data_IF_656429912667
#
_entry.id   IF_656429912667
#
_cell.length_a   1.000
_cell.length_b   1.000
_cell.length_c   1.000
_cell.angle_alpha   90.00
_cell.angle_beta   90.00
_cell.angle_gamma   90.00
#
_symmetry.space_group_name_H-M   'P 1'
#
loop_
_entity.id
_entity.type
_entity.pdbx_description
1 polymer ?
#
# COMPACT_ATOMS: atom_id res chain seq x y z
N UNK A 1 54.63 4.04 -57.17
CA UNK A 1 54.04 3.85 -55.98
C UNK A 1 53.80 4.41 -54.39
N UNK A 2 53.27 5.24 -54.53
CA UNK A 2 52.99 5.99 -53.44
C UNK A 2 51.62 6.60 -53.30
N UNK A 3 50.38 5.80 -53.17
CA UNK A 3 48.93 6.47 -53.02
C UNK A 3 48.22 5.17 -52.25
N UNK A 4 48.96 4.14 -51.86
CA UNK A 4 47.99 3.18 -51.46
C UNK A 4 48.13 3.14 -49.78
N UNK A 5 48.65 3.81 -49.14
CA UNK A 5 48.99 3.81 -47.47
C UNK A 5 48.37 4.59 -46.89
N UNK A 6 47.00 5.10 -47.00
CA UNK A 6 46.20 6.57 -46.62
C UNK A 6 45.10 6.14 -46.56
N UNK A 7 44.29 5.15 -47.05
CA UNK A 7 43.18 4.61 -47.13
C UNK A 7 42.72 4.09 -45.61
N UNK A 8 43.58 2.88 -44.96
CA UNK A 8 43.55 2.22 -43.96
C UNK A 8 44.07 2.51 -42.74
N UNK A 9 44.16 3.81 -42.35
CA UNK A 9 43.86 4.43 -41.08
C UNK A 9 42.76 4.95 -40.43
N UNK A 10 41.74 5.98 -41.59
CA UNK A 10 40.35 6.26 -41.36
C UNK A 10 39.00 5.04 -41.00
N UNK A 11 39.68 3.99 -41.12
CA UNK A 11 38.57 2.99 -40.60
C UNK A 11 38.63 2.44 -39.24
N UNK A 12 39.88 2.38 -38.75
CA UNK A 12 40.22 2.02 -37.02
C UNK A 12 39.68 3.03 -36.18
N UNK A 13 39.30 4.21 -36.19
CA UNK A 13 38.95 5.11 -35.39
C UNK A 13 37.26 5.50 -35.64
N UNK A 14 36.09 5.12 -36.15
CA UNK A 14 34.84 5.20 -36.50
C UNK A 14 34.57 4.20 -35.32
N UNK A 15 34.95 2.98 -35.28
CA UNK A 15 34.73 1.70 -34.32
C UNK A 15 35.39 2.03 -32.48
N UNK A 16 35.53 2.87 -32.06
CA UNK A 16 36.07 3.44 -30.84
C UNK A 16 34.78 4.24 -30.06
N UNK A 17 34.04 4.90 -30.49
CA UNK A 17 32.98 5.95 -30.11
C UNK A 17 31.99 5.42 -29.47
N UNK A 18 31.20 4.19 -30.17
CA UNK A 18 30.33 3.69 -29.51
C UNK A 18 30.18 2.76 -28.12
N UNK A 19 31.09 3.01 -27.15
CA UNK A 19 30.69 2.18 -25.82
C UNK A 19 30.66 3.72 -25.41
N UNK A 20 30.28 4.64 -24.97
CA UNK A 20 29.41 5.60 -24.41
C UNK A 20 28.51 4.40 -23.20
N UNK A 21 29.33 4.05 -22.43
CA UNK A 21 28.49 3.21 -21.30
C UNK A 21 27.68 3.67 -20.87
N UNK A 22 26.41 3.24 -21.33
CA UNK A 22 25.44 3.57 -20.29
C UNK A 22 25.74 3.54 -19.08
N UNK A 23 25.45 4.92 -18.50
CA UNK A 23 25.74 5.35 -16.99
C UNK A 23 25.23 4.57 -16.40
N UNK A 24 25.75 4.20 -15.32
CA UNK A 24 25.32 2.87 -14.33
C UNK A 24 24.15 3.33 -13.48
N UNK A 25 23.11 3.22 -13.93
CA UNK A 25 21.68 4.05 -12.38
C UNK A 25 22.07 2.72 -11.28
N UNK A 26 21.89 3.60 -10.22
CA UNK A 26 21.48 5.22 -10.18
C UNK A 26 22.95 5.68 -9.84
N UNK A 27 23.03 7.26 -10.43
CA UNK A 27 24.20 7.75 -10.50
C UNK A 27 24.06 8.51 -9.15
N UNK A 28 22.69 9.30 -9.05
CA UNK A 28 22.47 10.63 -7.78
C UNK A 28 21.32 9.90 -6.88
N UNK A 29 20.84 10.72 -6.31
CA UNK A 29 19.95 10.42 -5.10
C UNK A 29 18.95 10.16 -6.05
N UNK A 30 17.95 9.38 -5.22
CA UNK A 30 16.63 8.57 -5.44
C UNK A 30 15.36 9.36 -4.51
N UNK A 31 14.63 10.01 -5.11
CA UNK A 31 12.84 10.34 -4.73
C UNK A 31 12.32 9.31 -4.23
N UNK A 32 12.00 9.30 -2.90
CA UNK A 32 11.12 8.67 -2.09
C UNK A 32 9.78 9.34 -2.06
N UNK A 33 8.50 8.79 -2.80
CA UNK A 33 7.25 9.13 -2.27
C UNK A 33 6.26 8.37 -1.81
N UNK A 34 6.23 8.82 -0.91
CA UNK A 34 5.30 7.97 0.79
C UNK A 34 3.71 8.71 0.09
N UNK A 35 2.96 7.42 0.01
CA UNK A 35 1.37 8.13 -0.13
C UNK A 35 0.60 8.56 1.12
N UNK A 36 0.73 8.25 2.30
CA UNK A 36 0.57 8.58 3.39
C UNK A 36 1.16 9.39 4.40
N UNK A 37 1.07 9.95 5.66
CA UNK A 37 1.30 10.51 6.72
C UNK A 37 1.81 9.26 7.53
N UNK A 38 3.20 10.39 7.79
CA UNK A 38 3.79 9.79 8.74
C UNK A 38 3.41 8.49 10.34
N UNK A 39 4.18 7.42 10.75
CA UNK A 39 4.13 6.57 11.12
C UNK A 39 2.72 5.43 11.25
N UNK A 40 2.13 5.73 9.78
CA UNK A 40 1.42 5.03 9.28
C UNK A 40 2.00 3.30 8.23
N UNK A 41 1.28 2.45 8.31
CA UNK A 41 1.86 1.17 7.70
C UNK A 41 3.24 1.51 6.38
N UNK A 42 2.58 2.42 5.26
CA UNK A 42 3.00 2.26 4.71
C UNK A 42 4.48 3.56 4.61
N UNK A 43 4.71 4.32 5.94
CA UNK A 43 5.73 5.32 6.05
C UNK A 43 6.98 4.63 6.96
N UNK A 44 6.00 3.42 7.80
CA UNK A 44 6.80 2.53 8.55
C UNK A 44 7.90 1.13 7.59
N UNK A 45 6.95 0.69 6.30
CA UNK A 45 7.68 -0.39 5.52
C UNK A 45 8.64 0.84 4.96
N UNK A 46 8.43 1.58 4.42
CA UNK A 46 9.38 2.59 3.61
C UNK A 46 10.33 2.84 4.80
N UNK A 47 10.28 2.89 5.39
CA UNK A 47 11.47 3.64 6.60
C UNK A 47 12.15 2.36 7.09
N UNK A 48 11.66 1.32 7.04
CA UNK A 48 12.33 -0.14 7.21
C UNK A 48 12.80 -0.61 6.48
N UNK A 49 13.08 -0.23 4.92
CA UNK A 49 13.22 -1.08 4.13
C UNK A 49 14.58 -0.27 3.07
N UNK A 50 14.17 1.33 3.01
CA UNK A 50 14.84 2.05 2.34
C UNK A 50 16.40 1.98 2.97
N UNK A 51 16.40 1.93 4.23
CA UNK A 51 18.20 1.97 4.61
C UNK A 51 18.78 0.32 4.19
N UNK A 52 18.36 -0.58 4.17
CA UNK A 52 18.96 -1.41 3.56
C UNK A 52 19.13 -1.45 1.49
N UNK A 53 18.26 -1.14 1.15
CA UNK A 53 18.38 -0.79 -0.23
C UNK A 53 19.53 0.40 -0.71
N UNK A 54 19.33 1.18 0.20
CA UNK A 54 20.30 2.32 0.02
C UNK A 54 22.00 1.87 -0.20
N UNK A 55 22.03 0.41 0.68
CA UNK A 55 23.28 -0.21 0.49
C UNK A 55 23.48 -1.29 -0.54
N UNK A 56 22.23 -1.64 -0.94
CA UNK A 56 22.56 -2.58 -2.26
C UNK A 56 22.56 -1.72 -3.85
N UNK A 57 22.25 -0.86 -3.60
CA UNK A 57 21.75 0.95 -4.88
C UNK A 57 23.11 1.45 -4.74
N UNK A 58 23.92 1.48 -3.34
CA UNK A 58 24.93 2.41 -3.49
C UNK A 58 24.39 3.86 -3.35
N UNK A 59 23.51 4.26 -3.17
CA UNK A 59 22.44 5.46 -3.57
C UNK A 59 21.48 6.04 -2.20
N UNK A 60 21.80 7.48 -2.14
CA UNK A 60 20.87 7.37 -1.09
C UNK A 60 19.06 7.51 -1.51
N UNK A 61 18.28 7.40 -1.03
CA UNK A 61 16.32 7.17 -0.99
C UNK A 61 16.37 8.20 -0.58
N UNK A 62 15.66 9.61 -0.84
CA UNK A 62 15.31 10.81 0.22
C UNK A 62 13.57 10.61 0.10
N UNK A 63 13.28 10.11 1.25
CA UNK A 63 11.30 9.83 1.38
C UNK A 63 10.95 11.24 2.13
N UNK A 64 10.20 11.10 1.36
CA UNK A 64 8.82 12.15 1.09
C UNK A 64 7.34 11.97 1.55
N UNK A 65 6.90 12.29 2.50
CA UNK A 65 5.22 11.90 3.20
C UNK A 65 5.05 13.35 1.77
N UNK A 66 4.12 12.48 0.93
CA UNK A 66 2.47 13.54 0.00
C UNK A 66 1.08 12.79 -0.09
N UNK A 67 1.06 13.04 1.31
CA UNK A 67 -0.88 12.95 1.50
C UNK A 67 -1.68 13.62 0.64
N UNK A 68 -2.74 13.23 0.56
CA UNK A 68 -3.69 14.04 -0.12
C UNK A 68 -4.79 12.86 -0.85
N UNK A 69 -5.87 12.92 -1.18
CA UNK A 69 -6.95 12.25 -1.99
C UNK A 69 -6.77 11.03 -1.76
N UNK A 70 -6.62 10.03 -1.05
CA UNK A 70 -6.48 8.87 -0.46
C UNK A 70 -5.31 8.18 -1.45
N UNK A 71 -4.05 8.97 -1.61
CA UNK A 71 -2.67 8.61 -1.89
C UNK A 71 -2.68 9.20 -3.39
N UNK A 72 -3.88 9.71 -3.97
CA UNK A 72 -4.08 10.31 -5.24
C UNK A 72 -2.80 11.51 -5.83
N UNK A 73 -2.37 11.99 -4.71
CA UNK A 73 -1.31 13.02 -4.69
C UNK A 73 -0.46 12.89 -5.26
N UNK A 74 0.37 11.51 -4.36
CA UNK A 74 1.76 10.94 -4.25
C UNK A 74 1.66 10.09 -5.85
N UNK A 75 0.74 9.05 -5.90
CA UNK A 75 0.34 8.67 -7.28
C UNK A 75 0.94 9.64 -8.30
N UNK A 76 -0.20 10.66 -8.44
CA UNK A 76 0.26 11.94 -10.05
C UNK A 76 1.43 12.52 -10.02
N UNK A 77 2.21 12.81 -9.14
CA UNK A 77 3.60 13.55 -8.53
C UNK A 77 4.75 12.09 -9.48
N UNK A 78 4.10 10.51 -9.41
CA UNK A 78 5.50 9.83 -9.20
C UNK A 78 5.08 9.56 -11.15
N UNK A 79 3.78 9.54 -11.75
CA UNK A 79 3.02 9.24 -12.75
C UNK A 79 3.73 10.53 -13.72
N UNK A 80 3.58 11.52 -13.15
CA UNK A 80 4.36 13.12 -14.40
C UNK A 80 5.76 13.11 -14.03
N UNK A 81 6.25 12.30 -12.89
CA UNK A 81 7.55 12.10 -13.38
C UNK A 81 8.31 11.49 -14.22
N UNK A 82 9.70 11.81 -14.86
CA UNK A 82 10.11 10.76 -15.64
C UNK A 82 10.29 9.79 -15.29
N UNK A 83 10.07 8.68 -16.85
CA UNK A 83 10.22 7.27 -16.49
C UNK A 83 11.88 6.62 -16.44
N UNK A 84 12.59 7.16 -15.41
CA UNK A 84 13.95 7.58 -15.48
C UNK A 84 14.19 6.76 -14.00
N UNK A 85 13.52 6.39 -13.38
CA UNK A 85 13.89 5.27 -12.01
C UNK A 85 13.82 5.79 -10.99
N UNK A 86 14.54 7.52 -11.20
CA UNK A 86 14.51 8.86 -10.30
C UNK A 86 13.36 9.02 -8.73
N UNK A 87 12.02 8.19 -9.22
CA UNK A 87 10.81 8.44 -8.19
C UNK A 87 10.28 7.02 -8.39
N UNK A 88 10.51 6.96 -6.57
CA UNK A 88 9.89 5.74 -6.44
C UNK A 88 8.22 5.88 -5.67
N UNK A 89 7.55 5.69 -6.21
CA UNK A 89 6.15 5.22 -5.12
C UNK A 89 6.28 4.33 -4.46
N UNK A 90 6.12 4.66 -2.67
CA UNK A 90 5.75 3.98 -1.64
C UNK A 90 4.65 3.93 -1.33
N UNK A 91 3.60 2.71 -2.11
CA UNK A 91 2.38 2.67 -2.29
C UNK A 91 1.84 1.77 -1.42
N UNK A 92 0.33 1.90 -1.18
CA UNK A 92 -0.74 1.02 -0.64
C UNK A 92 -1.73 0.23 -1.92
N UNK A 93 -2.60 -0.37 -1.53
CA UNK A 93 -3.64 -0.95 -2.12
C UNK A 93 -4.48 0.34 -3.32
N UNK A 94 -4.64 1.50 -2.94
CA UNK A 94 -5.55 2.43 -3.06
C UNK A 94 -5.83 2.47 -4.64
N UNK A 95 -4.87 2.99 -5.34
CA UNK A 95 -4.71 2.67 -6.41
C UNK A 95 -6.00 2.05 -7.43
N UNK A 96 -6.12 0.50 -6.45
CA UNK A 96 -7.19 -0.24 -7.52
C UNK A 96 -8.43 0.92 -7.34
N UNK A 97 -8.68 1.63 -6.53
CA UNK A 97 -10.06 2.13 -6.62
C UNK A 97 -10.21 3.23 -6.97
N UNK A 98 -9.39 4.15 -7.46
CA UNK A 98 -9.18 5.39 -7.78
C UNK A 98 -10.41 5.49 -8.99
N UNK A 99 -10.27 4.92 -10.03
CA UNK A 99 -11.27 5.09 -11.01
C UNK A 99 -12.77 4.61 -10.48
N UNK A 100 -13.43 3.63 -9.87
CA UNK A 100 -14.23 3.11 -9.60
C UNK A 100 -14.81 4.42 -8.31
N UNK A 101 -14.35 4.73 -7.70
CA UNK A 101 -14.56 6.00 -6.67
C UNK A 101 -15.01 7.75 -7.90
N UNK A 102 -14.52 7.95 -8.80
CA UNK A 102 -14.14 8.80 -9.44
C UNK A 102 -13.24 9.73 -8.41
N UNK A 103 -11.98 9.22 -7.53
CA UNK A 103 -10.95 10.14 -7.40
C UNK A 103 -10.09 11.00 -7.92
N UNK A 104 -9.71 9.72 -9.28
CA UNK A 104 -8.66 9.87 -9.82
C UNK A 104 -9.22 9.11 -11.24
N UNK A 105 -8.60 9.48 -12.63
CA UNK A 105 -8.31 8.78 -13.61
C UNK A 105 -7.08 7.47 -13.54
N UNK A 106 -6.26 7.64 -12.63
CA UNK A 106 -5.45 7.14 -12.27
C UNK A 106 -5.16 5.50 -11.73
N UNK A 107 -4.04 4.31 -12.41
CA UNK A 107 -5.04 3.47 -11.26
C UNK A 107 -3.16 2.69 -11.35
N UNK A 108 -3.04 1.41 -11.10
CA UNK A 108 -2.26 0.73 -10.99
C UNK A 108 -1.52 0.52 -12.16
N UNK A 109 -2.03 0.29 -13.46
CA UNK A 109 -1.87 0.61 -15.03
C UNK A 109 -1.12 1.77 -15.19
N UNK A 110 -1.05 2.49 -14.63
CA UNK A 110 0.12 4.07 -14.80
C UNK A 110 1.21 3.85 -14.50
N UNK A 111 1.34 2.63 -13.68
CA UNK A 111 2.68 2.06 -12.75
C UNK A 111 3.10 1.19 -13.28
N UNK A 112 4.80 0.90 -12.96
CA UNK A 112 5.40 -0.33 -12.81
C UNK A 112 6.00 -0.67 -11.81
N UNK A 113 5.02 -2.12 -11.24
CA UNK A 113 5.63 -2.37 -10.03
C UNK A 113 7.30 -3.05 -9.66
N UNK A 114 7.77 -2.32 -8.74
CA UNK A 114 9.21 -2.17 -8.44
C UNK A 114 9.14 -4.26 -7.40
N UNK A 115 8.22 -4.23 -6.71
CA UNK A 115 7.82 -5.03 -5.80
C UNK A 115 6.89 -4.85 -4.87
N UNK A 116 5.75 -6.16 -4.72
CA UNK A 116 5.37 -6.34 -3.98
C UNK A 116 5.89 -6.74 -2.49
N UNK A 117 5.89 -5.98 -1.78
CA UNK A 117 6.75 -6.37 0.09
C UNK A 117 5.98 -7.24 0.70
N UNK A 118 4.96 -6.41 1.35
CA UNK A 118 4.35 -7.07 2.24
C UNK A 118 3.18 -6.96 2.37
N UNK A 119 2.24 -7.67 2.60
CA UNK A 119 0.85 -8.00 3.19
C UNK A 119 0.46 -7.90 4.03
N UNK A 120 -0.72 -7.17 4.46
CA UNK A 120 -1.14 -7.18 6.47
C UNK A 120 -2.56 -7.34 6.53
N UNK A 121 -2.83 -7.34 7.78
CA UNK A 121 -4.12 -7.47 8.55
C UNK A 121 -4.79 -6.29 9.07
N UNK A 122 -5.94 -6.25 8.96
CA UNK A 122 -6.86 -5.14 9.95
C UNK A 122 -7.40 -5.22 10.90
N UNK A 123 -7.55 -4.36 12.00
CA UNK A 123 -7.46 -4.36 12.81
C UNK A 123 -8.74 -3.33 13.66
N UNK A 124 -10.01 -3.91 14.02
CA UNK A 124 -11.16 -2.71 14.42
C UNK A 124 -10.65 -2.09 15.88
N UNK A 125 -9.98 -1.03 15.65
CA UNK A 125 -9.37 -0.63 17.10
C UNK A 125 -10.37 0.42 17.19
N UNK A 126 -10.66 0.63 18.49
CA UNK A 126 -11.10 2.02 19.09
C UNK A 126 -10.74 2.41 19.86
N UNK A 127 -11.09 3.68 20.43
CA UNK A 127 -10.59 4.20 21.87
C UNK A 127 -10.72 3.73 23.19
N UNK A 128 -9.80 3.30 24.14
CA UNK A 128 -10.33 2.35 25.43
C UNK A 128 -11.10 2.85 26.12
N UNK A 129 -11.44 4.27 26.26
CA UNK A 129 -12.39 4.88 27.27
C UNK A 129 -14.05 4.85 26.15
N UNK A 130 -14.14 4.35 25.54
CA UNK A 130 -15.68 4.18 24.82
C UNK A 130 -16.14 2.70 25.72
N UNK A 131 -17.37 3.05 25.39
CA UNK A 131 -18.16 1.80 25.62
C UNK A 131 -18.23 0.44 25.05
N UNK A 132 -17.43 0.62 23.96
CA UNK A 132 -17.50 -0.18 23.01
C UNK A 132 -16.46 -1.45 23.70
N UNK A 133 -16.60 -2.53 24.17
CA UNK A 133 -15.37 -3.54 24.46
C UNK A 133 -15.56 -4.69 23.73
N UNK A 134 -16.49 -5.34 22.86
CA UNK A 134 -16.54 -6.24 21.84
C UNK A 134 -16.93 -5.37 20.43
N UNK A 135 -16.69 -6.46 19.70
CA UNK A 135 -17.07 -6.39 18.12
C UNK A 135 -18.71 -5.97 18.05
N UNK A 136 -19.64 -7.13 18.90
CA UNK A 136 -20.83 -6.74 18.69
C UNK A 136 -21.21 -5.59 19.41
N UNK A 137 -20.69 -5.12 20.35
CA UNK A 137 -21.17 -3.80 20.90
C UNK A 137 -20.53 -2.60 20.18
N UNK A 138 -19.92 -3.05 19.27
CA UNK A 138 -19.86 -1.61 18.31
C UNK A 138 -20.47 -2.27 17.00
N UNK A 139 -20.95 -3.02 16.44
CA UNK A 139 -21.61 -3.03 15.50
C UNK A 139 -23.14 -2.76 15.70
N UNK A 140 -23.85 -3.02 16.87
CA UNK A 140 -25.08 -2.70 17.82
C UNK A 140 -25.24 -1.19 17.66
N UNK A 141 -24.46 -0.54 18.45
CA UNK A 141 -23.81 1.22 18.32
C UNK A 141 -24.01 1.81 17.53
N UNK A 142 -23.71 1.11 16.34
CA UNK A 142 -23.44 1.72 14.73
C UNK A 142 -24.45 1.67 14.09
N UNK A 143 -25.80 0.90 14.31
CA UNK A 143 -26.84 0.85 13.62
C UNK A 143 -28.16 1.64 14.49
N UNK A 144 -27.39 2.45 16.06
CA UNK A 144 -28.13 3.40 16.25
C UNK A 144 -28.29 4.32 16.12
N UNK A 145 -29.30 5.51 16.18
CA UNK A 145 -29.52 6.93 16.01
C UNK A 145 -28.31 7.92 16.57
N UNK A 146 -27.24 7.41 16.98
CA UNK A 146 -26.30 8.28 18.15
C UNK A 146 -25.05 7.00 16.49
N UNK A 147 -24.36 8.64 15.53
CA UNK A 147 -23.63 8.22 14.83
C UNK A 147 -22.19 8.26 15.42
N UNK A 148 -21.48 6.68 15.41
CA UNK A 148 -20.49 6.40 15.90
C UNK A 148 -19.35 7.09 14.93
N UNK A 149 -18.29 8.10 15.56
CA UNK A 149 -17.32 8.92 14.27
C UNK A 149 -16.17 7.72 14.14
N UNK A 150 -15.87 7.39 12.90
CA UNK A 150 -15.50 6.35 12.07
C UNK A 150 -14.23 8.07 11.94
N UNK A 151 -12.46 7.04 11.99
CA UNK A 151 -11.62 7.87 11.36
C UNK A 151 -11.18 7.33 10.02
N UNK A 152 -11.17 7.82 9.14
CA UNK A 152 -10.83 7.11 7.58
C UNK A 152 -9.48 7.69 7.37
N UNK A 153 -8.83 7.49 6.04
CA UNK A 153 -7.83 7.76 5.55
C UNK A 153 -8.18 8.40 3.98
N UNK A 154 -9.75 8.25 4.20
CA UNK A 154 -10.31 9.03 3.10
C UNK A 154 -11.25 7.86 2.30
N UNK A 155 -12.33 8.46 1.48
CA UNK A 155 -12.93 7.23 -0.07
C UNK A 155 -11.94 6.67 -0.35
N UNK A 156 -12.30 5.13 -0.06
CA UNK A 156 -11.78 4.04 -0.65
C UNK A 156 -10.21 4.01 0.21
N UNK A 157 -10.08 4.35 1.06
CA UNK A 157 -8.91 4.02 1.88
C UNK A 157 -9.37 2.82 2.80
N UNK A 158 -8.36 2.47 3.66
CA UNK A 158 -8.37 0.70 4.39
C UNK A 158 -9.55 0.90 5.46
N UNK A 159 -9.63 1.86 6.20
CA UNK A 159 -11.05 2.56 7.12
C UNK A 159 -12.37 2.14 6.39
N UNK A 160 -12.35 2.99 5.02
CA UNK A 160 -13.52 3.15 4.39
C UNK A 160 -13.98 1.89 4.19
N UNK A 161 -13.10 1.35 3.52
CA UNK A 161 -13.52 -0.43 2.64
C UNK A 161 -13.34 -1.13 3.65
N UNK A 162 -13.38 -0.70 4.94
CA UNK A 162 -13.88 -2.02 6.08
C UNK A 162 -15.25 -1.63 6.59
N UNK A 163 -15.16 -0.04 6.89
CA UNK A 163 -17.12 0.35 7.35
C UNK A 163 -17.76 0.20 6.21
N UNK A 164 -17.69 -0.24 5.02
CA UNK A 164 -18.23 -0.65 3.71
C UNK A 164 -18.85 -2.23 3.99
N UNK A 165 -17.60 -3.00 4.30
CA UNK A 165 -18.07 -4.63 4.67
C UNK A 165 -18.66 -4.63 5.87
N UNK A 166 -18.48 -3.75 7.25
CA UNK A 166 -19.56 -3.86 8.08
C UNK A 166 -21.02 -2.98 7.57
N UNK A 167 -21.02 -2.21 6.57
CA UNK A 167 -22.71 -1.46 6.07
C UNK A 167 -23.15 -2.67 5.71
N UNK A 168 -22.07 -3.58 4.48
CA UNK A 168 -22.89 -4.07 3.65
C UNK A 168 -23.61 -5.54 4.55
N UNK A 169 -22.79 -5.98 5.58
CA UNK A 169 -23.14 -7.15 6.29
C UNK A 169 -23.81 -6.60 7.83
N UNK A 170 -23.67 -5.81 8.48
CA UNK A 170 -24.84 -5.37 9.48
C UNK A 170 -25.45 -4.52 9.66
N UNK A 171 -25.67 -3.69 8.11
CA UNK A 171 -26.04 -1.99 8.09
C UNK A 171 -25.54 -1.28 8.41
N UNK A 172 -24.35 -1.35 9.76
CA UNK A 172 -23.79 0.10 10.07
C UNK A 172 -23.60 0.92 9.59
N UNK A 173 -23.67 2.56 10.33
CA UNK A 173 -23.90 3.60 9.86
C UNK A 173 -22.85 4.50 10.63
N UNK A 174 -21.64 5.17 9.80
CA UNK A 174 -20.75 5.51 10.50
C UNK A 174 -20.36 7.25 10.07
N UNK A 175 -20.17 7.75 10.85
CA UNK A 175 -19.96 9.42 10.97
C UNK A 175 -18.14 9.18 10.18
N UNK A 176 -18.09 9.70 9.40
CA UNK A 176 -16.64 9.25 8.53
C UNK A 176 -15.40 10.91 9.23
N UNK A 177 -14.62 10.55 9.39
CA UNK A 177 -13.99 11.92 9.73
C UNK A 177 -12.44 11.37 9.05
N UNK A 178 -12.30 12.13 8.03
CA UNK A 178 -11.14 11.93 7.31
C UNK A 178 -9.26 12.53 7.53
N UNK A 179 -8.15 11.83 8.02
CA UNK A 179 -7.39 12.23 8.09
C UNK A 179 -6.35 11.68 7.03
N UNK A 180 -4.93 12.11 7.08
CA UNK A 180 -3.94 11.86 5.95
C UNK A 180 -3.22 10.85 6.41
N UNK A 181 -4.15 9.56 6.92
CA UNK A 181 -3.56 7.88 6.71
C UNK A 181 -3.87 7.39 8.49
N UNK A 182 -3.19 6.30 8.16
CA UNK A 182 -3.13 5.31 9.78
C UNK A 182 -2.63 6.29 11.17
N UNK A 183 -1.69 6.72 10.67
CA UNK A 183 -0.72 7.60 11.71
C UNK A 183 -1.40 8.39 12.28
N UNK A 184 -1.99 9.73 11.50
CA UNK A 184 -2.79 10.72 12.11
C UNK A 184 -4.02 10.51 12.06
N UNK A 185 -4.82 9.25 11.90
CA UNK A 185 -6.16 9.41 12.36
C UNK A 185 -6.27 7.98 13.31
N UNK A 186 -4.83 6.91 14.42
CA UNK A 186 -4.90 6.43 15.14
C UNK A 186 -4.82 7.32 16.22
N UNK A 187 -4.07 8.38 16.15
CA UNK A 187 -3.78 9.66 16.96
C UNK A 187 -5.06 10.08 17.46
N UNK A 188 -5.83 10.28 16.31
CA UNK A 188 -7.17 11.43 16.72
C UNK A 188 -8.28 10.01 17.52
N UNK A 189 -8.23 8.69 17.03
CA UNK A 189 -8.83 7.75 17.98
C UNK A 189 -8.15 7.66 19.49
N UNK A 190 -6.66 7.62 19.75
CA UNK A 190 -6.08 7.53 21.10
C UNK A 190 -6.84 9.12 21.23
N UNK A 191 -7.14 10.00 21.23
CA UNK A 191 -7.23 11.10 21.69
C UNK A 191 -8.90 11.72 21.89
N UNK A 192 -9.25 10.89 21.18
CA UNK A 192 -10.48 11.02 21.70
C UNK A 192 -11.77 11.38 20.88
N UNK A 193 -11.00 12.29 19.72
CA UNK A 193 -11.46 12.71 18.83
C UNK A 193 -11.73 12.14 17.41
N UNK A 194 -12.08 10.98 17.19
CA UNK A 194 -12.77 9.82 16.90
C UNK A 194 -13.28 8.84 17.18
N UNK A 195 -14.33 8.08 17.30
CA UNK A 195 -14.02 6.48 18.42
C UNK A 195 -13.98 5.80 17.69
N UNK A 196 -13.41 5.02 17.03
CA UNK A 196 -12.74 3.24 16.13
C UNK A 196 -12.05 4.23 14.88
N UNK A 197 -11.25 3.05 14.54
CA UNK A 197 -10.84 2.89 12.96
C UNK A 197 -10.05 1.64 12.69
N UNK A 198 -10.39 1.11 11.87
CA UNK A 198 -10.06 0.03 11.36
C UNK A 198 -8.56 0.50 10.79
N UNK A 199 -7.28 0.32 11.56
CA UNK A 199 -5.74 0.25 11.26
C UNK A 199 -5.43 -0.80 10.73
N UNK A 200 -4.45 -1.02 9.78
CA UNK A 200 -3.37 -1.68 9.76
C UNK A 200 -2.87 -2.04 10.78
N UNK A 201 -2.77 -3.85 11.18
CA UNK A 201 -1.70 -4.37 12.04
C UNK A 201 -0.86 -3.47 12.19
N UNK A 202 0.18 -3.80 11.66
CA UNK A 202 1.50 -2.74 11.49
C UNK A 202 1.68 -1.68 12.07
N UNK A 203 0.89 -0.52 11.96
CA UNK A 203 0.26 0.43 12.88
C UNK A 203 -0.37 0.18 14.61
N UNK A 204 -0.91 -0.67 14.26
CA UNK A 204 -2.39 -0.72 15.42
C UNK A 204 -1.24 -1.22 16.86
N UNK A 205 -0.74 -2.55 16.28
CA UNK A 205 -0.02 -3.41 17.28
C UNK A 205 0.60 -2.96 18.82
N UNK A 206 1.54 -1.84 18.13
CA UNK A 206 2.27 -1.08 19.07
C UNK A 206 1.50 -0.07 20.52
N UNK A 207 0.56 0.31 19.48
CA UNK A 207 -0.46 0.79 20.48
C UNK A 207 -1.42 0.23 21.73
N UNK A 208 -1.84 -0.60 20.69
CA UNK A 208 -2.47 -2.03 21.43
C UNK A 208 -1.72 -2.31 22.76
N UNK A 209 -0.50 -3.04 22.63
CA UNK A 209 0.44 -3.44 23.77
C UNK A 209 0.45 -1.81 24.76
N UNK A 210 0.62 -1.14 24.26
CA UNK A 210 0.99 0.23 25.20
C UNK A 210 -0.70 0.32 25.82
N UNK A 211 -2.02 -0.19 25.44
CA UNK A 211 -3.31 0.23 25.88
C UNK A 211 -3.55 1.09 25.61
N UNK A 212 -2.91 1.92 24.20
CA UNK A 212 -3.39 2.98 23.62
C UNK A 212 -4.40 2.84 23.39
N UNK A 213 -4.93 1.74 22.69
CA UNK A 213 -6.15 1.36 21.53
C UNK A 213 -6.39 -0.07 22.09
N UNK A 214 -7.78 -0.34 22.03
CA UNK A 214 -8.33 -1.88 21.18
C UNK A 214 -8.70 -2.07 20.35
N UNK A 215 -8.41 -3.43 20.49
CA UNK A 215 -8.71 -4.05 19.18
C UNK A 215 -10.37 -4.34 19.53
N UNK A 216 -11.06 -4.88 18.72
CA UNK A 216 -12.37 -5.69 18.95
C UNK A 216 -12.29 -6.76 17.75
N UNK A 217 -11.60 -7.27 16.58
CA UNK A 217 -11.40 -8.24 16.07
C UNK A 217 -10.47 -7.62 14.86
N UNK A 218 -9.93 -8.97 14.41
CA UNK A 218 -8.81 -8.80 13.04
C UNK A 218 -9.63 -9.13 12.27
N UNK A 219 -9.20 -8.41 10.57
CA UNK A 219 -10.44 -9.01 9.46
C UNK A 219 -9.55 -10.04 8.93
N UNK A 220 -9.83 -11.18 9.66
CA UNK A 220 -8.96 -12.31 9.21
C UNK A 220 -9.81 -13.36 9.50
N UNK A 221 -9.53 -15.02 9.05
CA UNK A 221 -10.19 -16.32 9.41
C UNK A 221 -9.48 -16.94 10.43
N UNK A 222 -8.58 -16.29 11.02
CA UNK A 222 -7.57 -17.03 11.69
C UNK A 222 -7.19 -15.64 13.01
N UNK A 223 -6.84 -15.71 14.06
CA UNK A 223 -6.12 -14.96 14.97
C UNK A 223 -4.89 -15.03 14.50
N UNK A 224 -4.32 -13.76 14.60
CA UNK A 224 -2.79 -13.08 14.11
C UNK A 224 -2.35 -13.71 15.53
N UNK A 225 -1.09 -14.11 15.53
CA UNK A 225 0.56 -14.36 16.45
C UNK A 225 0.85 -13.05 17.04
N UNK A 226 0.61 -11.54 16.81
CA UNK A 226 0.97 -10.78 17.34
C UNK A 226 -0.41 -10.33 18.25
N UNK A 227 -1.38 -10.45 18.29
CA UNK A 227 -2.66 -10.38 18.88
C UNK A 227 -3.33 -11.10 19.37
N UNK A 228 -2.55 -12.30 20.00
CA UNK A 228 -3.41 -13.78 20.22
C UNK A 228 -4.60 -13.45 20.71
N UNK A 229 -4.86 -12.23 21.82
CA UNK A 229 -6.11 -12.33 22.81
C UNK A 229 -6.89 -11.41 21.72
N UNK A 230 -7.19 -10.88 20.79
CA UNK A 230 -7.92 -10.31 19.90
C UNK A 230 -8.90 -10.85 18.53
N UNK A 231 -9.63 -11.56 19.18
CA UNK A 231 -10.54 -12.77 17.89
C UNK A 231 -10.46 -12.40 16.43
N UNK A 232 -9.95 -13.07 15.42
CA UNK A 232 -10.34 -13.01 14.24
C UNK A 232 -12.11 -13.13 13.95
N UNK A 233 -12.37 -11.70 12.68
CA UNK A 233 -13.67 -11.81 12.54
C UNK A 233 -14.47 -12.63 12.56
N UNK A 234 -13.95 -13.67 11.82
CA UNK A 234 -14.89 -14.88 11.66
C UNK A 234 -15.59 -15.86 12.62
N UNK A 235 -14.48 -15.72 13.74
CA UNK A 235 -14.80 -16.56 15.09
C UNK A 235 -16.08 -15.92 15.67
N UNK A 236 -16.28 -14.35 15.01
CA UNK A 236 -17.62 -13.74 15.57
C UNK A 236 -18.54 -13.85 14.85
N UNK A 237 -18.13 -13.66 13.55
CA UNK A 237 -19.37 -13.08 12.13
C UNK A 237 -18.66 -14.11 10.93
N UNK A 238 -19.14 -15.15 11.02
CA UNK A 238 -18.42 -16.19 9.44
C UNK A 238 -18.73 -15.42 8.57
N UNK A 239 -19.86 -14.66 7.97
CA UNK A 239 -20.04 -14.07 7.01
C UNK A 239 -19.01 -13.24 6.56
N UNK A 240 -17.72 -12.82 7.01
CA UNK A 240 -16.71 -12.25 6.52
C UNK A 240 -16.03 -12.89 5.71
N UNK A 241 -15.88 -14.10 5.53
CA UNK A 241 -15.03 -14.84 4.81
C UNK A 241 -15.61 -14.73 3.32
N UNK A 242 -16.54 -14.29 3.15
CA UNK A 242 -16.72 -13.94 1.36
C UNK A 242 -15.88 -12.72 0.67
N UNK A 243 -15.12 -12.08 2.11
CA UNK A 243 -14.10 -10.86 1.54
C UNK A 243 -12.70 -11.38 1.78
N UNK A 244 -12.93 -12.48 2.68
CA UNK A 244 -11.62 -12.47 3.40
C UNK A 244 -10.54 -13.77 1.88
N UNK A 245 -9.53 -13.63 2.17
CA UNK A 245 -8.35 -12.90 2.49
C UNK A 245 -8.14 -11.45 1.93
N UNK A 246 -8.59 -10.58 2.74
CA UNK A 246 -8.48 -8.86 2.25
C UNK A 246 -7.37 -7.91 3.64
N UNK A 247 -7.06 -6.81 2.68
CA UNK A 247 -6.11 -6.46 3.63
C UNK A 247 -5.23 -5.63 3.03
N UNK A 248 -4.39 -4.59 3.32
CA UNK A 248 -3.39 -3.86 3.14
C UNK A 248 -2.42 -4.38 2.62
N UNK A 249 -1.38 -4.13 1.18
CA UNK A 249 -0.31 -4.39 0.77
C UNK A 249 0.92 -2.99 0.75
N UNK A 250 1.66 -3.45 0.78
CA UNK A 250 2.92 -1.98 0.78
C UNK A 250 3.99 -2.27 -0.44
N UNK A 251 4.12 -1.97 -1.32
CA UNK A 251 4.90 -2.43 -2.42
C UNK A 251 5.72 -0.62 -2.89
N UNK A 252 6.58 -1.05 -3.96
CA UNK A 252 7.09 -0.17 -4.54
C UNK A 252 6.90 -0.24 -5.84
N UNK A 253 6.77 1.04 -6.56
CA UNK A 253 6.41 1.46 -8.25
C UNK A 253 7.40 2.19 -8.44
N UNK A 254 7.66 2.54 -9.52
CA UNK A 254 7.91 3.28 -10.59
C UNK A 254 6.78 3.58 -11.38
N UNK A 255 7.23 5.28 -12.21
CA UNK A 255 6.37 5.50 -13.51
C UNK A 255 6.61 3.96 -14.47
N UNK A 256 5.01 4.19 -15.60
CA UNK A 256 5.10 3.07 -16.53
C UNK A 256 6.05 3.41 -17.57
N UNK A 257 6.67 2.75 -18.31
CA UNK A 257 7.14 3.07 -19.19
C UNK A 257 9.26 3.13 -18.57
N UNK A 258 9.45 2.66 -17.22
CA UNK A 258 10.75 2.77 -17.05
C UNK A 258 11.34 1.86 -17.64
N UNK A 259 13.11 2.07 -18.26
CA UNK A 259 13.40 1.23 -18.85
C UNK A 259 13.30 -0.04 -18.01
N UNK A 260 13.30 -1.30 -18.62
CA UNK A 260 13.51 -2.77 -17.79
C UNK A 260 14.39 -3.16 -17.25
N UNK A 261 15.86 -2.88 -17.43
CA UNK A 261 17.17 -3.20 -16.96
C UNK A 261 17.17 -2.19 -15.47
N UNK A 262 16.31 -0.77 -15.16
CA UNK A 262 16.15 -0.30 -14.01
C UNK A 262 15.00 -0.25 -13.37
N UNK A 263 14.41 -1.06 -13.90
CA UNK A 263 13.19 -1.72 -12.53
C UNK A 263 13.74 -3.17 -12.51
N UNK A 264 14.57 -4.16 -13.19
CA UNK A 264 15.11 -5.05 -12.88
C UNK A 264 16.21 -4.90 -11.45
N UNK A 265 17.42 -4.00 -11.67
CA UNK A 265 17.53 -3.33 -10.97
C UNK A 265 17.25 -3.15 -9.23
N UNK A 266 16.26 -2.51 -9.30
CA UNK A 266 15.52 -2.14 -8.62
C UNK A 266 14.95 -3.06 -7.82
N UNK A 267 14.41 -3.95 -9.00
CA UNK A 267 13.79 -5.62 -7.79
C UNK A 267 14.72 -6.14 -7.49
N UNK A 268 15.29 -6.31 -7.96
CA UNK A 268 16.56 -7.02 -7.24
C UNK A 268 17.00 -6.32 -5.83
N UNK A 269 17.59 -5.02 -6.03
CA UNK A 269 17.99 -3.91 -4.67
C UNK A 269 16.86 -4.25 -3.48
N UNK A 270 15.16 -4.33 -3.63
CA UNK A 270 14.64 -4.53 -2.91
C UNK A 270 14.38 -5.98 -2.35
N UNK A 271 14.59 -6.99 -3.75
CA UNK A 271 14.49 -8.34 -2.59
C UNK A 271 15.53 -8.89 -2.03
N UNK A 272 16.57 -8.07 -2.27
CA UNK A 272 18.11 -8.57 -1.12
C UNK A 272 17.74 -7.93 0.02
N UNK A 273 17.29 -6.82 -0.27
CA UNK A 273 17.24 -5.91 1.43
C UNK A 273 16.10 -6.42 1.98
N UNK A 274 15.17 -6.95 1.50
CA UNK A 274 13.91 -7.95 2.05
C UNK A 274 14.85 -9.33 2.51
N UNK A 275 15.13 -9.68 2.37
CA UNK A 275 15.70 -10.90 2.22
C UNK A 275 16.80 -10.61 4.13
N UNK A 276 17.17 -9.51 3.64
CA UNK A 276 17.86 -8.77 5.45
C UNK A 276 17.24 -9.42 6.69
N UNK A 277 17.50 -9.86 8.10
CA UNK A 277 17.08 -10.40 8.79
C UNK A 277 16.36 -8.98 9.69
N UNK A 278 16.85 -7.69 9.66
CA UNK A 278 16.36 -6.63 10.57
C UNK A 278 15.21 -6.65 9.41
N UNK A 279 14.81 -6.77 7.78
CA UNK A 279 13.29 -6.59 7.50
C UNK A 279 12.84 -7.62 7.62
N UNK A 280 13.16 -8.87 8.41
CA UNK A 280 12.35 -10.12 8.47
C UNK A 280 11.88 -9.84 10.02
N UNK A 281 12.73 -9.36 10.84
CA UNK A 281 12.37 -8.55 12.10
C UNK A 281 11.07 -7.82 11.94
N UNK A 282 10.95 -6.57 11.42
CA UNK A 282 10.50 -5.73 10.84
C UNK A 282 8.79 -6.61 10.15
N UNK A 283 9.16 -7.14 9.92
CA UNK A 283 7.63 -7.62 9.06
C UNK A 283 6.95 -8.75 10.56
N UNK A 284 8.01 -9.81 10.65
CA UNK A 284 7.79 -10.62 12.12
C UNK A 284 6.44 -9.58 13.34
N UNK A 285 7.26 -8.47 13.52
CA UNK A 285 6.94 -7.67 14.54
C UNK A 285 5.79 -6.45 14.35
N UNK A 286 5.61 -6.39 12.98
CA UNK A 286 4.35 -5.64 12.10
C UNK A 286 3.23 -6.55 12.09
N UNK A 287 3.50 -7.68 12.61
CA UNK A 287 2.01 -8.66 11.91
C UNK A 287 1.90 -8.73 10.13
N UNK A 288 2.50 -8.59 9.53
CA UNK A 288 2.65 -8.56 8.26
C UNK A 288 3.14 -10.21 7.75
N UNK A 289 2.77 -10.23 6.63
CA UNK A 289 3.23 -11.79 5.42
C UNK A 289 3.76 -11.00 4.07
N UNK A 290 5.42 -11.65 4.26
CA UNK A 290 6.22 -11.34 3.01
C UNK A 290 5.31 -11.73 1.95
N UNK A 291 5.30 -10.69 0.98
CA UNK A 291 4.71 -10.95 -0.39
C UNK A 291 6.23 -11.34 -1.12
N UNK A 292 7.09 -10.84 -1.42
CA UNK A 292 7.81 -10.63 -2.19
C UNK A 292 7.92 -10.47 -3.87
N UNK A 293 6.60 -10.46 -4.18
CA UNK A 293 6.03 -10.57 -5.92
C UNK A 293 6.78 -9.27 -7.02
N UNK A 294 7.83 -9.17 -7.63
CA UNK A 294 7.97 -9.09 -8.63
C UNK A 294 7.70 -9.08 -10.42
N UNK A 295 7.95 -8.64 -11.18
CA UNK A 295 7.66 -8.59 -12.80
C UNK A 295 6.13 -8.97 -13.08
N UNK A 296 6.21 -10.15 -13.62
CA UNK A 296 4.39 -10.60 -13.87
C UNK A 296 3.62 -10.97 -13.02
N UNK A 297 4.48 -11.78 -11.84
CA UNK A 297 3.79 -11.91 -10.25
C UNK A 297 3.28 -10.78 -9.85
N UNK A 298 3.90 -9.90 -9.89
CA UNK A 298 3.36 -8.63 -9.23
C UNK A 298 2.37 -8.14 -9.62
N UNK A 299 1.97 -7.76 -11.20
CA UNK A 299 1.18 -7.37 -11.98
C UNK A 299 0.09 -8.29 -12.00
N UNK A 300 0.25 -9.35 -11.75
CA UNK A 300 -1.02 -10.58 -11.66
C UNK A 300 -1.58 -10.42 -10.12
N UNK A 301 -0.73 -9.97 -9.10
CA UNK A 301 -0.91 -9.88 -7.92
C UNK A 301 -2.05 -8.39 -7.77
N UNK A 302 -1.91 -7.45 -8.25
CA UNK A 302 -2.25 -6.33 -8.57
C UNK A 302 -3.58 -6.20 -9.32
N UNK A 303 -4.08 -6.93 -10.55
CA UNK A 303 -4.73 -7.48 -11.18
C UNK A 303 -6.08 -7.47 -10.32
N UNK A 304 -5.84 -8.77 -9.40
CA UNK A 304 -6.56 -9.73 -8.78
C UNK A 304 -6.90 -9.20 -7.45
N UNK A 305 -6.17 -8.02 -7.03
CA UNK A 305 -6.66 -6.79 -5.63
C UNK A 305 -7.64 -6.26 -6.44
N UNK A 306 -7.28 -5.55 -7.35
CA UNK A 306 -8.30 -4.72 -8.17
C UNK A 306 -9.86 -5.37 -8.53
N UNK A 307 -9.96 -5.86 -8.94
CA UNK A 307 -10.88 -6.99 -8.80
C UNK A 307 -11.41 -6.59 -7.69
N UNK A 308 -10.97 -7.82 -6.95
CA UNK A 308 -11.63 -7.89 -5.31
C UNK A 308 -11.89 -6.59 -4.78
N UNK A 309 -11.15 -5.67 -4.52
CA UNK A 309 -11.64 -4.30 -3.80
C UNK A 309 -12.48 -3.50 -4.72
N UNK A 310 -12.58 -3.38 -6.14
CA UNK A 310 -13.20 -2.59 -6.99
C UNK A 310 -14.74 -3.17 -6.75
N UNK A 311 -14.57 -4.11 -7.03
CA UNK A 311 -16.11 -5.07 -6.84
C UNK A 311 -16.88 -5.58 -5.50
N UNK A 312 -16.09 -5.23 -4.47
CA UNK A 312 -16.28 -5.25 -2.84
C UNK A 312 -17.09 -3.64 -2.82
N UNK A 313 -16.18 -2.66 -2.92
CA UNK A 313 -16.89 -1.56 -3.05
C UNK A 313 -18.01 -0.74 -3.53
N UNK A 314 -18.34 -1.63 -4.66
CA UNK A 314 -19.28 -1.51 -5.46
C UNK A 314 -20.34 -2.26 -5.42
N UNK A 315 -20.14 -3.34 -4.91
CA UNK A 315 -21.47 -3.79 -3.99
C UNK A 315 -22.50 -3.62 -2.78
N UNK A 316 -21.24 -3.13 -2.04
CA UNK A 316 -21.28 -2.05 -1.14
C UNK A 316 -22.03 -1.18 -1.02
N UNK A 317 -22.09 -0.37 -2.18
CA UNK A 317 -22.92 0.66 -2.58
C UNK A 317 -21.84 2.27 -2.09
N UNK A 318 -20.87 1.36 -2.28
CA UNK A 318 -19.61 3.10 -2.08
C UNK A 318 -18.77 3.63 -3.05
N UNK A 319 -19.23 2.69 -4.40
CA UNK A 319 -18.32 3.03 -6.06
C UNK A 319 -19.24 4.05 -6.53
N UNK A 320 -18.81 4.98 -7.15
CA UNK A 320 -19.45 5.85 -7.86
C UNK A 320 -19.89 5.27 -9.73
N UNK A 321 -19.13 4.46 -9.76
CA UNK A 321 -18.94 3.64 -11.07
C UNK A 321 -18.60 2.31 -10.92
N UNK A 322 -19.45 2.09 -11.88
CA UNK A 322 -19.22 0.27 -12.19
C UNK A 322 -18.06 0.02 -12.65
N UNK A 323 -17.13 -1.62 -11.56
CA UNK A 323 -16.11 -2.13 -12.07
C UNK A 323 -15.67 -2.26 -13.83
N UNK A 324 -16.95 -2.76 -14.40
CA UNK A 324 -16.94 -3.06 -15.50
C UNK A 324 -17.09 -2.03 -16.53
N UNK A 325 -17.13 -0.76 -16.14
CA UNK A 325 -16.98 0.16 -17.08
C UNK A 325 -15.68 0.24 -17.40
N UNK A 326 -14.86 0.22 -16.61
CA UNK A 326 -12.94 0.35 -16.69
C UNK A 326 -12.29 -1.55 -17.16
N UNK A 327 -13.27 -2.28 -17.30
CA UNK A 327 -12.95 -3.89 -18.01
C UNK A 327 -12.19 -4.45 -16.34
N UNK A 328 -12.50 -3.69 -15.36
CA UNK A 328 -12.09 -4.85 -14.05
C UNK A 328 -12.85 -6.19 -14.16
N UNK A 329 -12.71 -7.16 -14.40
CA UNK A 329 -13.55 -8.33 -13.77
C UNK A 329 -13.85 -8.47 -12.80
N UNK A 330 -14.99 -9.34 -13.07
CA UNK A 330 -16.01 -9.38 -11.32
C UNK A 330 -14.64 -11.16 -10.94
N UNK A 331 -14.63 -10.63 -9.63
CA UNK A 331 -13.47 -11.92 -8.56
C UNK A 331 -13.96 -13.35 -8.90
N UNK A 332 -13.39 -14.31 -9.32
CA UNK A 332 -13.80 -15.49 -9.28
C UNK A 332 -13.79 -15.77 -7.88
N UNK A 333 -15.00 -16.70 -8.10
CA UNK A 333 -15.47 -17.49 -6.60
C UNK A 333 -14.11 -18.73 -6.25
#
# INVERSE_FOLDING_TARGET
MRKAAVFGLSVVLVFLLASAGAAAYPEKNIQGLIMWGAGGGTDNFARAVTPLVEQKLGQTIILQNKTGASGAVATTLAVNSPADGYTLLYGAENPANYRVLGLSPLSFHDLQPVVIAVEGAVVICVNPDTPYKTMQELVEAAKGEKKIRMATSGVGGLPYVAGAMMKNIHGTDFNYIQFDGDGPGATAVMGGHADVMPLALSTSVEYMRAGRLRGLAVLTTKRVPQLPEVPAITEIYPEYAQYLPWGPFYGVFVKKGTPDDIVAKLSEAFTQAMAEPRFEEYVKNSGGFKNGATGEEAVQFLEKFESTASWLIYNAGGAKKSPAEFNIPEPKK
#
